data_IF_375693183391
#
_entry.id   IF_375693183391
#
_cell.length_a   1.000
_cell.length_b   1.000
_cell.length_c   1.000
_cell.angle_alpha   90.00
_cell.angle_beta   90.00
_cell.angle_gamma   90.00
#
_symmetry.space_group_name_H-M   'P 1'
#
loop_
_entity.id
_entity.type
_entity.pdbx_description
1 polymer ?
#
# COMPACT_ATOMS: atom_id res chain seq x y z
N UNK A 1 -15.17 -6.20 23.90
CA UNK A 1 -15.22 -7.42 23.14
C UNK A 1 -15.12 -7.02 21.78
N UNK A 2 -14.37 -7.03 21.39
CA UNK A 2 -13.94 -6.28 19.27
C UNK A 2 -15.05 -6.92 18.66
N UNK A 3 -15.80 -6.37 17.87
CA UNK A 3 -16.92 -6.87 17.22
C UNK A 3 -16.02 -7.30 15.90
N UNK A 4 -16.34 -8.31 15.27
CA UNK A 4 -15.60 -8.90 14.18
C UNK A 4 -16.19 -8.34 12.83
N UNK A 5 -17.78 -8.40 13.04
CA UNK A 5 -18.39 -7.91 12.17
C UNK A 5 -18.19 -6.58 11.27
N UNK A 6 -18.11 -5.41 12.13
CA UNK A 6 -17.34 -3.99 12.12
C UNK A 6 -15.97 -4.07 11.52
N UNK A 7 -15.11 -4.69 12.22
CA UNK A 7 -13.61 -4.87 11.44
C UNK A 7 -13.63 -5.54 10.38
N UNK A 8 -14.27 -6.40 9.72
CA UNK A 8 -14.02 -7.18 8.85
C UNK A 8 -14.56 -5.89 7.81
N UNK A 9 -15.77 -5.25 8.21
CA UNK A 9 -15.99 -4.13 6.64
C UNK A 9 -15.11 -3.10 6.79
N UNK A 10 -14.53 -3.33 7.66
CA UNK A 10 -13.42 -1.96 7.50
C UNK A 10 -12.15 -2.30 6.78
N UNK A 11 -11.84 -3.64 6.65
CA UNK A 11 -10.69 -4.26 6.36
C UNK A 11 -10.59 -3.54 4.28
N UNK A 12 -9.47 -2.89 4.06
CA UNK A 12 -8.78 -3.14 2.72
C UNK A 12 -8.53 -4.33 1.94
N UNK A 13 -9.12 -4.34 0.62
CA UNK A 13 -8.46 -5.90 0.06
C UNK A 13 -7.07 -6.38 0.11
N UNK A 14 -6.11 -5.19 0.95
CA UNK A 14 -4.74 -5.33 0.90
C UNK A 14 -4.15 -5.73 1.61
N UNK A 15 -5.19 -5.30 3.25
CA UNK A 15 -5.25 -6.03 4.30
C UNK A 15 -5.77 -6.95 4.62
N UNK A 16 -6.78 -7.65 3.72
CA UNK A 16 -7.84 -9.19 3.75
C UNK A 16 -6.85 -10.09 3.06
N UNK A 17 -5.65 -9.44 1.99
CA UNK A 17 -4.70 -10.06 1.43
C UNK A 17 -3.88 -10.95 2.41
N UNK A 18 -3.34 -10.02 2.94
CA UNK A 18 -2.31 -10.02 4.04
C UNK A 18 -2.74 -10.66 5.01
N UNK A 19 -3.87 -10.80 5.62
CA UNK A 19 -4.12 -11.41 6.71
C UNK A 19 -4.16 -13.25 6.00
N UNK A 20 -4.56 -13.19 4.99
CA UNK A 20 -5.48 -14.31 4.67
C UNK A 20 -3.56 -15.33 3.88
N UNK A 21 -2.87 -14.65 3.94
CA UNK A 21 -1.55 -15.10 2.88
C UNK A 21 -0.99 -15.68 4.71
N UNK A 22 -0.87 -14.67 5.76
CA UNK A 22 -0.59 -14.88 7.08
C UNK A 22 -1.18 -16.23 7.65
N UNK A 23 -2.21 -16.66 7.30
CA UNK A 23 -3.39 -17.67 7.56
C UNK A 23 -2.75 -18.82 6.92
N UNK A 24 -2.51 -18.85 5.79
CA UNK A 24 -2.15 -19.57 4.92
C UNK A 24 -0.46 -20.36 5.38
N UNK A 25 0.35 -19.26 5.39
CA UNK A 25 1.78 -19.79 5.68
C UNK A 25 2.24 -19.53 7.05
N UNK A 26 1.29 -19.00 7.94
CA UNK A 26 1.77 -18.90 9.32
C UNK A 26 2.29 -17.66 9.68
N UNK A 27 3.60 -17.79 10.15
CA UNK A 27 4.88 -16.62 10.53
C UNK A 27 5.44 -15.92 9.17
N UNK A 28 5.55 -14.93 9.14
CA UNK A 28 5.69 -13.90 7.58
C UNK A 28 7.06 -12.83 7.78
N UNK A 29 7.94 -12.81 7.40
CA UNK A 29 8.71 -12.13 7.21
C UNK A 29 8.35 -10.57 6.73
N UNK A 30 8.37 -9.54 7.68
CA UNK A 30 7.97 -8.30 6.77
C UNK A 30 8.25 -8.09 5.37
N UNK A 31 9.39 -8.60 5.26
CA UNK A 31 9.73 -8.54 2.97
C UNK A 31 9.16 -9.59 2.35
N UNK A 32 8.81 -11.07 3.35
CA UNK A 32 8.30 -11.91 2.69
C UNK A 32 6.62 -11.65 2.61
N UNK A 33 5.99 -10.57 2.84
CA UNK A 33 4.83 -9.95 3.18
C UNK A 33 4.89 -9.37 1.93
N UNK A 34 6.27 -8.96 1.87
CA UNK A 34 6.22 -7.54 -0.03
C UNK A 34 6.30 -8.40 -1.06
N UNK A 35 7.12 -9.56 -1.34
CA UNK A 35 7.51 -10.11 -1.94
C UNK A 35 6.06 -10.92 -2.22
N UNK A 36 5.28 -11.60 -1.63
CA UNK A 36 4.19 -12.18 -1.88
C UNK A 36 2.75 -11.33 -2.40
N UNK A 37 2.86 -10.43 -1.87
CA UNK A 37 1.58 -8.95 -2.38
C UNK A 37 1.87 -8.09 -3.35
N UNK A 38 3.26 -8.40 -3.60
CA UNK A 38 4.01 -7.53 -5.09
C UNK A 38 3.89 -6.30 -4.54
N UNK A 39 3.65 -5.55 -2.91
CA UNK A 39 3.50 -4.12 -2.35
C UNK A 39 4.49 -3.51 -2.83
N UNK A 40 4.51 -1.91 -3.02
CA UNK A 40 5.44 -0.97 -2.73
C UNK A 40 6.08 -1.11 -1.31
N UNK A 41 7.03 -0.74 -1.02
CA UNK A 41 7.73 -0.87 0.15
C UNK A 41 6.88 0.12 1.36
N UNK A 42 6.47 1.31 0.57
CA UNK A 42 5.63 2.10 1.20
C UNK A 42 3.85 1.60 1.27
N UNK A 43 3.77 1.04 0.86
CA UNK A 43 1.86 0.94 0.56
C UNK A 43 1.96 -0.62 1.83
N UNK A 44 3.18 -2.02 1.83
CA UNK A 44 3.32 -2.88 2.49
C UNK A 44 3.38 -2.14 4.08
N UNK A 45 4.23 -0.96 3.97
CA UNK A 45 4.28 -0.69 5.69
C UNK A 45 3.18 0.07 6.09
N UNK A 46 2.91 0.33 5.29
CA UNK A 46 1.22 1.15 6.06
C UNK A 46 0.09 0.25 6.10
N UNK A 47 -0.01 -1.19 5.29
CA UNK A 47 -1.29 -1.87 5.91
C UNK A 47 -0.77 -2.65 6.89
N UNK A 48 0.42 -3.11 6.93
CA UNK A 48 1.16 -3.53 8.04
C UNK A 48 1.26 -2.53 9.57
N UNK A 49 1.25 -1.35 9.40
CA UNK A 49 1.14 -0.46 10.54
C UNK A 49 -0.49 -0.46 10.80
N UNK A 50 -1.63 -0.30 9.97
CA UNK A 50 -2.76 -0.33 10.46
C UNK A 50 -3.21 -1.24 10.36
N UNK A 51 -2.47 -3.05 10.46
CA UNK A 51 -2.95 -4.26 11.24
C UNK A 51 -2.57 -4.49 12.43
N UNK A 52 -1.39 -4.04 12.82
CA UNK A 52 -0.90 -3.98 13.94
C UNK A 52 -1.50 -3.16 14.62
N UNK A 53 -1.91 -2.30 14.69
CA UNK A 53 -2.77 -0.85 15.69
C UNK A 53 -4.39 -1.22 15.71
N UNK A 54 -4.92 -1.79 14.70
CA UNK A 54 -5.81 -2.82 14.72
C UNK A 54 -5.95 -4.01 15.63
N UNK A 55 -4.64 -4.82 16.50
CA UNK A 55 -4.67 -5.92 16.65
C UNK A 55 -4.59 -7.12 16.41
N UNK A 56 -4.45 -6.98 14.61
CA UNK A 56 -4.88 -8.10 14.24
C UNK A 56 -3.66 -8.92 13.62
N UNK A 57 -2.96 -8.42 13.63
CA UNK A 57 -1.21 -9.24 13.25
C UNK A 57 -0.33 -8.72 14.75
N UNK A 58 0.57 -9.37 14.84
CA UNK A 58 1.82 -8.88 15.55
C UNK A 58 3.00 -9.21 15.96
N UNK A 59 3.98 -8.68 16.29
CA UNK A 59 4.99 -8.98 16.24
C UNK A 59 5.97 -10.01 17.15
N UNK A 60 5.93 -11.25 16.41
CA UNK A 60 6.56 -12.56 17.42
C UNK A 60 7.72 -12.42 17.32
N UNK A 61 8.69 -11.68 16.43
CA UNK A 61 9.97 -12.30 16.55
C UNK A 61 10.96 -11.34 15.77
N UNK A 62 12.36 -11.25 15.76
CA UNK A 62 12.80 -10.36 15.05
C UNK A 62 13.93 -11.88 14.47
N UNK A 63 14.59 -11.46 12.83
CA UNK A 63 15.31 -12.32 12.41
C UNK A 63 16.66 -11.17 12.83
N UNK A 64 17.57 -11.25 13.10
CA UNK A 64 18.91 -10.54 13.64
C UNK A 64 20.08 -11.05 12.68
N UNK A 65 19.49 -12.06 11.90
CA UNK A 65 20.57 -11.74 10.47
C UNK A 65 20.32 -11.61 9.68
N UNK A 66 18.92 -10.68 9.39
CA UNK A 66 18.42 -9.76 8.39
C UNK A 66 19.48 -8.42 8.01
N UNK A 67 20.33 -7.98 8.79
CA UNK A 67 21.25 -6.96 9.13
C UNK A 67 20.96 -5.89 10.01
N UNK A 68 21.34 -5.01 10.06
CA UNK A 68 21.71 -3.61 11.03
C UNK A 68 20.69 -3.60 12.08
N UNK A 69 19.44 -3.55 11.59
CA UNK A 69 18.04 -3.49 12.08
C UNK A 69 17.32 -4.32 12.47
N UNK A 70 17.44 -5.68 11.72
CA UNK A 70 16.32 -7.11 12.04
C UNK A 70 15.49 -6.66 11.39
N UNK A 71 15.44 -8.14 11.06
CA UNK A 71 13.69 -8.16 10.29
C UNK A 71 12.63 -8.70 10.94
N UNK A 72 11.40 -8.02 11.30
CA UNK A 72 10.23 -8.15 11.45
C UNK A 72 9.50 -9.44 11.26
N UNK A 73 9.32 -10.61 11.94
CA UNK A 73 8.59 -11.79 12.07
C UNK A 73 6.96 -11.74 12.36
N UNK A 74 6.13 -11.35 11.76
CA UNK A 74 5.06 -11.06 12.10
C UNK A 74 3.82 -12.15 11.90
N UNK A 75 3.34 -12.44 12.65
CA UNK A 75 1.67 -13.35 13.26
C UNK A 75 0.30 -13.09 13.09
N UNK A 76 -0.44 -13.40 12.46
CA UNK A 76 -1.94 -13.61 13.38
C UNK A 76 -1.89 -13.65 14.96
N UNK A 77 -2.50 -12.16 15.37
CA UNK A 77 -3.57 -12.69 17.03
C UNK A 77 -4.54 -13.64 16.71
N UNK A 78 -4.79 -14.09 17.57
CA UNK A 78 -6.24 -14.69 18.01
C UNK A 78 -7.15 -14.09 17.12
N UNK A 79 -7.45 -12.90 17.33
CA UNK A 79 -8.37 -12.06 16.90
C UNK A 79 -8.12 -11.96 15.52
N UNK A 80 -7.04 -11.79 15.03
CA UNK A 80 -6.98 -11.40 13.44
C UNK A 80 -7.05 -13.39 12.94
N UNK A 81 -6.83 -14.32 13.63
CA UNK A 81 -7.39 -15.20 13.03
C UNK A 81 -8.86 -16.05 12.70
N UNK A 82 -9.05 -15.17 13.70
CA UNK A 82 -10.91 -15.51 14.13
C UNK A 82 -11.82 -14.77 13.50
N UNK A 83 -11.23 -13.42 12.75
CA UNK A 83 -11.86 -12.75 11.61
C UNK A 83 -11.35 -13.55 10.41
N UNK A 84 -10.23 -13.84 10.16
CA UNK A 84 -10.36 -14.52 8.98
C UNK A 84 -11.03 -15.61 8.78
N UNK A 85 -11.15 -16.79 10.03
CA UNK A 85 -12.03 -17.96 9.61
C UNK A 85 -13.57 -17.64 9.67
N UNK A 86 -13.90 -16.47 10.24
CA UNK A 86 -15.28 -16.34 10.01
C UNK A 86 -16.08 -15.68 9.18
N UNK A 87 -15.52 -14.90 8.66
CA UNK A 87 -16.16 -13.66 7.61
C UNK A 87 -14.60 -13.56 6.15
N UNK A 88 -13.69 -14.01 5.69
CA UNK A 88 -12.36 -13.93 4.93
C UNK A 88 -12.68 -15.20 4.56
N UNK A 89 -12.96 -16.72 5.52
CA UNK A 89 -12.76 -18.05 4.76
C UNK A 89 -14.58 -18.51 4.16
N UNK A 90 -14.73 -19.45 3.14
CA UNK A 90 -16.18 -19.39 2.51
C UNK A 90 -17.41 -19.64 2.99
N UNK A 91 -17.27 -19.30 4.37
CA UNK A 91 -18.31 -20.35 5.47
C UNK A 91 -19.70 -19.11 5.46
N UNK A 92 -19.54 -17.97 5.55
CA UNK A 92 -20.28 -16.92 6.37
C UNK A 92 -21.10 -16.52 4.60
N UNK A 93 -22.11 -16.46 5.11
CA UNK A 93 -23.19 -15.64 3.82
C UNK A 93 -22.59 -13.85 3.70
N UNK A 94 -22.08 -14.12 2.06
CA UNK A 94 -21.41 -12.65 1.79
C UNK A 94 -22.88 -11.56 1.79
N UNK A 95 -22.75 -10.50 1.91
CA UNK A 95 -23.71 -9.39 1.58
C UNK A 95 -23.81 -9.44 -0.02
N UNK A 96 -25.05 -9.37 -0.82
CA UNK A 96 -25.34 -9.50 -2.09
C UNK A 96 -23.98 -9.43 -3.02
N UNK A 97 -22.99 -10.04 -3.75
CA UNK A 97 -21.69 -9.88 -3.85
C UNK A 97 -21.99 -9.13 -5.06
N UNK A 98 -23.02 -8.34 -5.96
CA UNK A 98 -23.57 -6.95 -6.85
C UNK A 98 -23.08 -6.01 -6.29
N UNK A 99 -23.63 -5.71 -4.92
CA UNK A 99 -23.66 -4.39 -4.50
C UNK A 99 -22.36 -3.84 -3.95
N UNK A 100 -21.64 -4.95 -3.23
CA UNK A 100 -20.34 -4.71 -2.42
C UNK A 100 -19.07 -4.70 -3.90
N UNK A 101 -19.48 -5.00 -4.87
CA UNK A 101 -18.48 -4.81 -6.29
C UNK A 101 -18.44 -3.47 -6.51
N UNK A 102 -19.88 -3.32 -7.00
CA UNK A 102 -20.22 -1.75 -7.43
C UNK A 102 -19.27 -0.61 -6.78
N UNK A 103 -20.15 -0.79 -5.34
CA UNK A 103 -19.08 0.46 -4.29
C UNK A 103 -17.59 0.08 -4.36
N UNK A 104 -17.34 -1.39 -4.27
CA UNK A 104 -15.83 -1.54 -4.59
C UNK A 104 -14.75 -1.02 -6.23
N UNK A 105 -15.93 -1.10 -7.02
CA UNK A 105 -15.68 -0.30 -8.47
C UNK A 105 -14.99 0.99 -8.40
N UNK A 106 -16.13 1.83 -7.46
CA UNK A 106 -16.66 3.40 -7.15
C UNK A 106 -15.17 3.52 -6.28
N UNK A 107 -14.62 2.80 -5.37
CA UNK A 107 -13.32 3.05 -4.43
C UNK A 107 -12.33 2.97 -5.51
N UNK A 108 -12.12 2.03 -6.49
CA UNK A 108 -11.17 1.76 -7.21
C UNK A 108 -11.04 2.92 -8.55
N UNK A 109 -11.94 3.73 -8.54
CA UNK A 109 -12.34 4.59 -9.72
C UNK A 109 -12.01 5.79 -9.03
N UNK A 110 -12.36 6.00 -7.64
CA UNK A 110 -11.99 7.33 -6.89
C UNK A 110 -9.94 7.49 -6.42
N UNK A 111 -9.55 6.19 -6.24
CA UNK A 111 -8.13 6.22 -6.35
C UNK A 111 -7.19 6.34 -7.61
N UNK A 112 -7.73 6.10 -8.44
CA UNK A 112 -7.11 5.58 -10.07
C UNK A 112 -7.50 6.98 -10.41
N UNK A 113 -8.48 7.97 -10.22
CA UNK A 113 -8.80 9.38 -10.31
C UNK A 113 -7.44 10.86 -9.46
N UNK A 114 -7.37 9.88 -8.27
CA UNK A 114 -6.76 10.62 -7.44
C UNK A 114 -4.90 10.61 -7.66
N UNK A 115 -4.72 9.42 -7.99
CA UNK A 115 -3.75 8.93 -8.76
C UNK A 115 -3.05 9.97 -9.93
N UNK A 116 -4.38 9.49 -11.06
CA UNK A 116 -4.06 10.62 -12.08
C UNK A 116 -4.02 12.34 -11.95
N UNK A 117 -4.81 12.54 -10.50
CA UNK A 117 -4.54 14.07 -10.61
C UNK A 117 -3.17 14.25 -9.99
N UNK A 118 -2.39 13.78 -9.14
CA UNK A 118 -1.70 13.69 -8.77
C UNK A 118 -0.08 13.55 -9.69
N UNK A 119 -0.41 12.47 -10.71
CA UNK A 119 0.34 12.23 -11.95
C UNK A 119 0.22 13.43 -13.09
N UNK A 120 -0.77 13.96 -13.20
CA UNK A 120 -0.94 15.46 -13.94
C UNK A 120 -0.11 16.81 -13.28
N UNK A 121 -0.03 16.85 -12.09
CA UNK A 121 0.91 17.84 -11.37
C UNK A 121 1.93 17.59 -11.69
N UNK A 122 2.46 16.20 -11.07
CA UNK A 122 4.25 16.31 -11.35
C UNK A 122 4.58 16.64 -12.77
N UNK A 123 3.45 16.10 -14.24
CA UNK A 123 3.94 16.65 -15.12
C UNK A 123 4.02 17.88 -15.86
N UNK A 124 2.90 18.60 -15.33
CA UNK A 124 2.92 19.65 -15.21
C UNK A 124 4.06 20.41 -14.57
N UNK A 125 4.51 20.05 -13.48
CA UNK A 125 6.00 20.76 -12.50
C UNK A 125 7.06 20.40 -13.38
N UNK A 126 7.22 19.37 -14.35
CA UNK A 126 8.46 18.53 -14.71
C UNK A 126 8.34 19.67 -16.19
N UNK A 127 7.19 19.89 -16.97
CA UNK A 127 6.91 20.91 -18.38
C UNK A 127 7.50 22.17 -17.87
N UNK A 128 7.21 22.93 -16.74
CA UNK A 128 6.97 24.61 -16.08
C UNK A 128 9.12 23.92 -15.92
N UNK A 129 9.55 23.32 -15.48
CA UNK A 129 11.16 23.44 -14.74
C UNK A 129 11.76 23.21 -16.38
N UNK A 130 11.46 21.83 -17.63
CA UNK A 130 12.05 22.49 -18.65
C UNK A 130 11.91 23.76 -19.78
N UNK A 131 10.98 24.14 -19.10
CA UNK A 131 10.83 25.22 -19.80
C UNK A 131 11.83 26.88 -19.54
N UNK A 132 11.90 26.61 -18.10
CA UNK A 132 12.48 28.06 -17.44
C UNK A 132 14.29 27.45 -17.94
N UNK A 133 14.22 25.48 -18.12
CA UNK A 133 15.98 25.01 -18.29
C UNK A 133 15.82 25.76 -19.68
N UNK A 134 15.26 25.36 -20.73
CA UNK A 134 15.23 26.03 -21.85
C UNK A 134 15.47 27.64 -21.97
N UNK A 135 15.00 28.23 -21.52
CA UNK A 135 15.01 29.47 -21.08
C UNK A 135 16.25 30.02 -20.54
N UNK A 136 17.22 29.37 -19.67
CA UNK A 136 17.93 29.55 -19.38
C UNK A 136 19.21 28.88 -20.39
N UNK A 137 18.97 27.77 -20.49
CA UNK A 137 19.59 27.84 -22.15
C UNK A 137 20.07 28.50 -22.86
N UNK A 138 19.03 28.82 -23.50
CA UNK A 138 19.27 30.35 -24.89
C UNK A 138 19.66 31.62 -24.20
N UNK A 139 19.29 31.61 -23.19
CA UNK A 139 19.97 33.33 -22.51
C UNK A 139 21.36 33.15 -22.72
N UNK A 140 22.32 31.46 -21.91
CA UNK A 140 23.52 31.70 -22.03
C UNK A 140 24.06 31.85 -23.28
N UNK A 141 23.14 30.80 -24.61
CA UNK A 141 23.58 30.89 -25.93
C UNK A 141 23.88 32.15 -26.32
N UNK A 142 22.76 33.46 -26.21
CA UNK A 142 22.87 34.63 -26.73
C UNK A 142 23.65 35.33 -26.33
N UNK A 143 24.20 35.03 -24.70
CA UNK A 143 25.03 35.74 -24.32
C UNK A 143 26.53 35.33 -24.62
N UNK A 144 26.13 34.10 -25.05
CA UNK A 144 28.13 33.44 -25.74
C UNK A 144 28.55 34.27 -26.85
N UNK A 145 27.37 34.20 -27.61
CA UNK A 145 27.17 34.61 -29.10
C UNK A 145 27.63 36.05 -29.15
N UNK A 146 27.08 37.13 -28.42
CA UNK A 146 27.66 38.77 -27.92
C UNK A 146 29.21 38.76 -27.14
N UNK A 147 29.64 37.82 -26.79
CA UNK A 147 30.90 37.64 -26.41
C UNK A 147 31.84 37.44 -27.21
N UNK A 148 31.63 36.53 -28.29
CA UNK A 148 32.33 35.70 -29.17
C UNK A 148 32.42 36.61 -30.85
N UNK A 149 31.41 37.33 -31.09
CA UNK A 149 31.29 38.40 -32.15
C UNK A 149 31.23 40.02 -31.73
#
# INVERSE_FOLDING_TARGET
MVDLDELAVELSRKQERILLLMFRHGELKSREVGELTQFSRGSKNHQLGVLLDRELIEIIGWDEDAGRDGERILGLTDTGRDLVEQHLTEKGERPDEYRLRVERLEDDVDELETENEQLKDELESLRQDHEELYEKHRGLVDTLENELF
#
